data_IF_254134835977
#
_entry.id   IF_254134835977
#
_cell.length_a   1.000
_cell.length_b   1.000
_cell.length_c   1.000
_cell.angle_alpha   90.00
_cell.angle_beta   90.00
_cell.angle_gamma   90.00
#
_symmetry.space_group_name_H-M   'P 1'
#
loop_
_entity.id
_entity.type
_entity.pdbx_description
1 polymer ?
#
# COMPACT_ATOMS: atom_id res chain seq x y z
N UNK A 1 22.66 -10.50 -6.76
CA UNK A 1 21.72 -9.73 -6.15
C UNK A 1 21.25 -9.98 -5.08
N UNK A 2 21.48 -10.43 -3.99
CA UNK A 2 21.43 -11.23 -3.35
C UNK A 2 20.02 -11.86 -2.67
N UNK A 3 19.66 -12.66 -2.43
CA UNK A 3 18.27 -13.58 -2.07
C UNK A 3 17.90 -12.96 -1.13
N UNK A 4 16.68 -12.35 -1.87
CA UNK A 4 15.19 -11.91 -0.76
C UNK A 4 14.55 -13.08 -0.28
N UNK A 5 14.35 -12.93 1.30
CA UNK A 5 14.10 -13.92 2.36
C UNK A 5 12.90 -14.75 2.39
N UNK A 6 13.55 -15.53 2.62
CA UNK A 6 12.45 -17.50 2.91
C UNK A 6 11.04 -16.83 3.21
N UNK A 7 10.21 -16.18 2.88
CA UNK A 7 9.05 -16.32 3.01
C UNK A 7 8.04 -15.78 1.93
N UNK A 8 7.56 -16.14 0.88
CA UNK A 8 6.80 -15.67 -0.22
C UNK A 8 5.81 -15.09 0.45
N UNK A 9 5.45 -13.58 0.49
CA UNK A 9 4.09 -13.13 1.20
C UNK A 9 3.34 -13.05 -0.40
N UNK A 10 2.48 -13.69 -0.36
CA UNK A 10 1.22 -13.89 -2.06
C UNK A 10 1.20 -12.36 -1.99
N UNK A 11 2.02 -11.27 -2.94
CA UNK A 11 1.72 -9.87 -2.93
C UNK A 11 0.88 -9.83 -4.48
N UNK A 12 -0.31 -9.63 -3.90
CA UNK A 12 -1.66 -10.41 -5.53
C UNK A 12 -1.99 -9.16 -5.93
N UNK A 13 -1.24 -8.27 -5.81
CA UNK A 13 -1.86 -6.01 -6.40
C UNK A 13 -3.00 -6.34 -5.89
N UNK A 14 -3.43 -6.45 -4.93
CA UNK A 14 -5.11 -6.15 -4.48
C UNK A 14 -5.38 -4.90 -5.23
N UNK A 15 -6.82 -4.79 -4.93
CA UNK A 15 -7.59 -3.45 -5.04
C UNK A 15 -7.61 -3.02 -3.76
N UNK A 16 -7.18 -1.22 -4.11
CA UNK A 16 -7.17 -0.76 -2.35
C UNK A 16 -8.60 0.47 -2.73
N UNK A 17 -9.54 0.79 -2.03
CA UNK A 17 -10.45 1.02 -2.24
C UNK A 17 -10.74 2.38 -1.92
N UNK A 18 -9.47 2.74 -1.05
CA UNK A 18 -9.35 4.47 -0.23
C UNK A 18 -10.31 4.87 0.48
N UNK A 19 -10.64 3.67 1.70
CA UNK A 19 -11.59 4.55 2.33
C UNK A 19 -11.28 5.29 3.68
N UNK A 20 -12.41 6.30 3.58
CA UNK A 20 -12.18 7.35 4.84
C UNK A 20 -11.27 6.69 6.16
N UNK A 21 -10.52 7.43 6.69
CA UNK A 21 -10.03 7.06 7.94
C UNK A 21 -10.87 7.02 9.11
N UNK A 22 -11.36 5.93 10.17
CA UNK A 22 -12.19 6.40 11.11
C UNK A 22 -12.65 6.87 12.23
N UNK A 23 -11.03 7.72 12.52
CA UNK A 23 -11.07 8.82 13.32
C UNK A 23 -11.69 10.06 12.78
N UNK A 24 -10.67 10.79 11.77
CA UNK A 24 -11.26 11.69 10.67
C UNK A 24 -12.07 11.63 9.96
N UNK A 25 -12.49 10.51 9.54
CA UNK A 25 -13.40 10.75 8.29
C UNK A 25 -13.07 10.65 7.07
N UNK A 26 -11.76 11.25 6.66
CA UNK A 26 -10.99 12.08 5.49
C UNK A 26 -9.98 10.69 4.98
N UNK A 27 -10.28 10.52 3.63
CA UNK A 27 -9.34 9.50 2.79
C UNK A 27 -8.15 10.25 2.48
N UNK A 28 -7.06 9.11 2.86
CA UNK A 28 -5.64 9.51 2.49
C UNK A 28 -5.00 9.67 1.19
N UNK A 29 -5.86 9.18 0.63
CA UNK A 29 -5.67 9.85 -0.97
C UNK A 29 -6.85 10.55 -1.87
N UNK A 30 -6.57 11.07 -3.21
CA UNK A 30 -7.63 11.51 -3.58
C UNK A 30 -8.89 10.44 -3.98
N UNK A 31 -10.03 11.07 -4.30
CA UNK A 31 -11.07 10.23 -4.57
C UNK A 31 -10.98 9.89 -5.79
N UNK A 32 -11.22 7.98 -6.45
CA UNK A 32 -11.24 8.02 -7.57
C UNK A 32 -12.27 6.54 -7.49
N UNK A 33 -12.54 6.00 -8.68
CA UNK A 33 -13.17 5.00 -8.75
C UNK A 33 -12.79 3.93 -8.32
N UNK A 34 -13.57 2.64 -7.77
CA UNK A 34 -13.09 1.55 -7.35
C UNK A 34 -12.28 0.72 -8.06
N UNK A 35 -11.16 -0.11 -8.07
CA UNK A 35 -10.11 -0.41 -8.80
C UNK A 35 -9.29 0.66 -9.16
N UNK A 36 -9.35 1.70 -8.89
CA UNK A 36 -8.05 2.87 -9.73
C UNK A 36 -7.13 2.58 -8.87
N UNK A 37 -6.99 2.32 -7.56
CA UNK A 37 -5.34 2.40 -7.14
C UNK A 37 -5.55 1.03 -6.77
N UNK A 38 -4.03 0.50 -6.89
CA UNK A 38 -3.60 -1.29 -6.08
C UNK A 38 -2.62 -1.32 -5.24
N UNK A 39 -2.69 -2.06 -4.21
CA UNK A 39 -1.90 -1.72 -3.50
C UNK A 39 -1.11 -3.47 -3.36
N UNK A 40 -0.11 -2.69 -3.08
CA UNK A 40 1.34 -3.83 -2.75
C UNK A 40 2.09 -4.00 -1.70
N UNK A 41 2.28 -5.56 -0.68
CA UNK A 41 2.81 -5.12 0.55
C UNK A 41 4.09 -4.93 0.47
N UNK A 42 4.85 -4.04 1.11
CA UNK A 42 6.02 -4.22 0.57
C UNK A 42 6.63 -5.41 1.59
N UNK A 43 7.43 -5.76 1.91
CA UNK A 43 8.07 -7.05 2.82
C UNK A 43 8.96 -6.24 4.19
N UNK A 44 8.31 -6.58 5.21
CA UNK A 44 9.63 -5.71 6.17
C UNK A 44 10.82 -6.64 6.68
N UNK A 45 11.94 -6.92 6.29
CA UNK A 45 12.60 -7.54 6.95
C UNK A 45 12.24 -8.34 8.01
N UNK A 46 12.58 -9.78 8.46
CA UNK A 46 12.60 -10.52 9.72
C UNK A 46 11.39 -10.54 10.11
N UNK A 47 9.97 -10.10 9.35
CA UNK A 47 8.70 -10.04 10.09
C UNK A 47 8.16 -10.88 9.14
N UNK A 48 7.45 -12.21 9.43
CA UNK A 48 6.90 -13.31 8.22
C UNK A 48 5.38 -13.19 8.25
N UNK A 49 5.18 -11.89 8.78
CA UNK A 49 3.34 -11.65 8.30
C UNK A 49 3.84 -10.55 7.63
N UNK A 50 2.53 -9.83 6.91
CA UNK A 50 2.52 -8.75 6.13
C UNK A 50 2.35 -7.40 7.18
N UNK A 51 4.18 -6.82 7.12
CA UNK A 51 3.90 -5.80 8.02
C UNK A 51 3.36 -4.39 7.91
N UNK A 52 3.34 -3.14 8.13
CA UNK A 52 2.26 -2.16 7.65
C UNK A 52 2.64 -1.25 6.44
N UNK A 53 3.92 -2.33 5.85
CA UNK A 53 4.97 -1.28 4.73
C UNK A 53 3.40 -1.32 3.51
N UNK A 54 2.99 -0.08 2.85
CA UNK A 54 2.37 -0.60 1.20
C UNK A 54 2.71 0.64 0.39
N UNK A 55 2.62 0.07 -0.98
CA UNK A 55 3.20 1.04 -1.95
C UNK A 55 1.62 1.08 -2.52
N UNK A 56 0.99 2.02 -2.94
CA UNK A 56 -0.35 2.05 -3.72
C UNK A 56 0.02 2.52 -4.80
N UNK A 57 -0.69 2.27 -5.79
CA UNK A 57 -0.42 2.36 -7.31
C UNK A 57 -1.70 3.25 -8.16
N UNK A 58 -1.81 3.98 -8.56
CA UNK A 58 -2.88 4.51 -9.07
C UNK A 58 -2.84 4.36 -10.63
N UNK A 59 -3.95 4.48 -11.47
CA UNK A 59 -3.98 3.68 -12.94
C UNK A 59 -3.12 4.80 -13.64
N UNK A 60 -2.94 6.17 -13.21
CA UNK A 60 -2.33 7.56 -14.30
C UNK A 60 -0.97 7.50 -13.85
N UNK A 61 -0.35 6.58 -13.29
CA UNK A 61 1.25 6.38 -13.28
C UNK A 61 1.44 6.98 -11.69
N UNK A 62 0.40 7.68 -10.67
CA UNK A 62 0.72 7.74 -9.37
C UNK A 62 1.35 6.86 -8.86
N UNK A 63 2.04 7.17 -7.57
CA UNK A 63 2.18 6.29 -6.55
C UNK A 63 2.59 6.85 -5.35
N UNK A 64 2.06 5.90 -4.23
CA UNK A 64 2.06 6.81 -2.68
C UNK A 64 2.79 5.67 -1.58
N UNK A 65 3.52 5.84 -0.61
CA UNK A 65 3.74 4.94 0.22
C UNK A 65 3.18 5.32 1.41
N UNK A 66 2.84 4.00 2.09
CA UNK A 66 2.88 4.06 3.67
C UNK A 66 3.34 3.09 4.44
N UNK A 67 4.27 3.97 5.94
CA UNK A 67 4.94 3.03 6.36
C UNK A 67 3.86 2.72 7.71
N UNK A 68 2.81 3.03 7.97
CA UNK A 68 2.02 2.97 9.20
C UNK A 68 0.77 2.86 8.72
N UNK A 69 0.50 1.36 7.65
CA UNK A 69 -0.87 1.40 7.40
C UNK A 69 -2.32 1.93 7.18
N UNK A 70 -2.06 3.29 6.43
CA UNK A 70 -3.10 3.54 5.26
C UNK A 70 -3.31 4.75 6.41
N UNK A 71 -2.18 5.23 7.47
CA UNK A 71 -2.41 6.51 8.13
C UNK A 71 -1.58 7.72 7.45
N UNK A 72 -0.73 7.46 7.30
CA UNK A 72 -0.12 8.70 6.25
C UNK A 72 0.36 7.93 5.08
N UNK A 73 0.28 8.96 3.77
CA UNK A 73 0.73 8.58 2.68
C UNK A 73 1.73 9.58 2.25
N UNK A 74 2.61 9.16 1.61
CA UNK A 74 3.95 9.28 1.16
C UNK A 74 3.68 9.72 -0.28
N UNK A 75 3.34 10.80 -1.13
CA UNK A 75 3.93 10.60 -2.92
C UNK A 75 4.99 10.26 -3.11
N UNK A 76 5.29 9.41 -4.15
CA UNK A 76 7.11 8.88 -4.44
C UNK A 76 6.95 8.92 -6.14
N UNK A 77 6.05 9.15 -6.76
CA UNK A 77 6.02 9.47 -8.03
C UNK A 77 4.59 10.48 -8.08
#
# INVERSE_FOLDING_TARGET
MTSGGKYPLKNNFSVFINYPDRTTGISGLPKQPNGYYKEYVHPTPDIPRPGPQRIIVGQNGEAYYTNDHYKTFIKIR
#
